data_IF_141780173174
#
_entry.id   IF_141780173174
#
_cell.length_a   1.000
_cell.length_b   1.000
_cell.length_c   1.000
_cell.angle_alpha   90.00
_cell.angle_beta   90.00
_cell.angle_gamma   90.00
#
_symmetry.space_group_name_H-M   'P 1'
#
loop_
_entity.id
_entity.type
_entity.pdbx_description
1 polymer ?
#
# COMPACT_ATOMS: atom_id res chain seq x y z
N UNK A 1 7.79 -17.71 -9.22
CA UNK A 1 6.20 -17.03 -8.91
C UNK A 1 5.76 -16.92 -8.01
N UNK A 2 5.10 -16.22 -7.58
CA UNK A 2 4.64 -15.89 -6.09
C UNK A 2 3.21 -16.69 -6.32
N UNK A 3 3.14 -17.60 -5.53
CA UNK A 3 1.74 -18.27 -5.70
C UNK A 3 0.84 -17.60 -4.71
N UNK A 4 0.62 -16.74 -4.50
CA UNK A 4 0.11 -16.16 -3.68
C UNK A 4 -1.12 -15.46 -3.72
N UNK A 5 -2.68 -16.54 -3.34
CA UNK A 5 -3.97 -15.74 -4.48
C UNK A 5 -4.53 -14.71 -3.70
N UNK A 6 -4.45 -14.15 -4.97
CA UNK A 6 -4.81 -12.15 -5.15
C UNK A 6 -5.91 -12.04 -3.88
N UNK A 7 -6.81 -12.65 -4.08
CA UNK A 7 -7.98 -12.54 -2.86
C UNK A 7 -8.03 -12.88 -1.70
N UNK A 8 -6.69 -13.60 -1.22
CA UNK A 8 -6.28 -13.90 0.15
C UNK A 8 -5.51 -13.10 0.91
N UNK A 9 -5.28 -11.75 0.06
CA UNK A 9 -4.32 -10.28 0.58
C UNK A 9 -5.00 -9.65 1.45
N UNK A 10 -5.81 -9.52 1.98
CA UNK A 10 -6.80 -9.05 2.64
C UNK A 10 -7.06 -9.57 4.30
N UNK A 11 -7.41 -9.27 5.15
CA UNK A 11 -7.97 -9.27 6.58
C UNK A 11 -9.30 -9.79 6.73
N UNK A 12 -9.14 -11.28 7.31
CA UNK A 12 -10.10 -12.38 6.81
C UNK A 12 -11.55 -11.62 7.33
N UNK A 13 -12.00 -11.12 8.16
CA UNK A 13 -13.11 -10.11 8.53
C UNK A 13 -13.70 -9.07 7.01
N UNK A 14 -12.86 -9.22 6.29
CA UNK A 14 -13.07 -8.33 4.77
C UNK A 14 -13.71 -9.26 3.93
N UNK A 15 -13.81 -10.19 3.94
CA UNK A 15 -14.78 -11.31 3.20
C UNK A 15 -16.00 -11.93 3.63
N UNK A 16 -16.48 -11.14 5.04
CA UNK A 16 -17.74 -10.93 5.39
C UNK A 16 -18.37 -9.65 5.06
N UNK A 17 -17.03 -8.50 5.46
CA UNK A 17 -18.02 -7.43 4.68
C UNK A 17 -18.93 -7.18 4.38
N UNK A 18 -18.80 -7.92 3.00
CA UNK A 18 -19.76 -7.02 2.09
C UNK A 18 -21.51 -7.75 1.88
N UNK A 19 -21.40 -8.40 3.58
CA UNK A 19 -22.80 -8.84 4.06
C UNK A 19 -23.20 -7.13 4.70
N UNK A 20 -22.59 -6.56 5.04
CA UNK A 20 -22.79 -5.67 5.91
C UNK A 20 -23.24 -4.19 5.64
N UNK A 21 -22.99 -4.09 3.76
CA UNK A 21 -23.43 -2.54 3.08
C UNK A 21 -24.62 -2.41 2.91
N UNK A 22 -24.80 -1.74 2.96
CA UNK A 22 -26.95 -1.76 2.61
C UNK A 22 -26.73 -2.00 0.86
N UNK A 23 -27.84 -2.59 0.70
CA UNK A 23 -28.61 -3.25 -0.27
C UNK A 23 -27.91 -2.86 -1.76
N UNK A 24 -28.38 -0.86 -1.62
CA UNK A 24 -28.40 -0.13 -2.70
C UNK A 24 -27.07 0.85 -2.66
N UNK A 25 -25.81 -0.10 -1.90
CA UNK A 25 -24.66 0.44 -1.91
C UNK A 25 -24.32 0.68 -3.62
N UNK A 26 -24.01 1.56 -3.92
CA UNK A 26 -23.20 1.69 -5.60
C UNK A 26 -21.90 2.47 -5.95
N UNK A 27 -21.43 2.84 -4.67
CA UNK A 27 -20.58 4.54 -4.50
C UNK A 27 -19.34 3.83 -3.12
N UNK A 28 -18.21 3.36 -2.97
CA UNK A 28 -17.89 4.13 -2.06
C UNK A 28 -16.16 4.35 -2.11
N UNK A 29 -15.88 5.43 -1.38
CA UNK A 29 -14.54 6.45 -1.62
C UNK A 29 -14.17 6.08 0.03
N UNK A 30 -12.40 5.40 0.23
CA UNK A 30 -11.64 5.32 0.64
C UNK A 30 -10.30 6.47 0.63
N UNK A 31 -10.02 6.92 1.59
CA UNK A 31 -8.91 7.48 1.84
C UNK A 31 -7.66 7.14 2.71
N UNK A 32 -6.65 6.97 2.04
CA UNK A 32 -5.39 6.82 3.17
C UNK A 32 -4.72 8.30 3.51
N UNK A 33 -4.50 8.41 5.24
CA UNK A 33 -5.01 9.72 5.79
C UNK A 33 -3.31 9.22 6.81
N UNK A 34 -2.64 9.72 7.06
CA UNK A 34 -1.42 9.66 7.91
C UNK A 34 -1.87 10.53 9.44
N UNK A 35 -2.59 9.53 10.51
CA UNK A 35 -3.25 9.91 11.78
C UNK A 35 -2.45 10.77 12.36
N UNK A 36 -1.53 10.69 12.87
CA UNK A 36 -0.68 11.17 13.81
C UNK A 36 0.75 10.56 13.83
N UNK A 37 1.76 11.63 14.00
CA UNK A 37 2.87 11.15 14.08
C UNK A 37 3.86 10.78 15.07
N UNK A 38 4.18 9.86 15.26
CA UNK A 38 5.04 8.87 15.90
C UNK A 38 6.22 10.01 16.79
N UNK A 39 6.58 10.94 16.57
CA UNK A 39 7.65 11.83 17.64
C UNK A 39 7.00 13.43 17.41
N UNK A 40 7.25 14.16 18.04
CA UNK A 40 6.83 15.48 17.90
C UNK A 40 7.68 16.09 16.98
N UNK A 41 9.02 15.53 17.24
CA UNK A 41 10.31 15.94 16.08
C UNK A 41 9.65 15.62 14.89
N UNK A 42 8.60 14.87 14.00
CA UNK A 42 8.26 14.42 12.88
C UNK A 42 6.66 14.85 12.73
N UNK A 43 6.55 15.32 12.37
CA UNK A 43 5.17 16.46 12.41
C UNK A 43 4.23 16.27 10.94
N UNK A 44 5.37 15.84 9.91
CA UNK A 44 5.16 15.62 8.51
C UNK A 44 5.32 14.23 7.96
N UNK A 45 4.95 14.05 7.26
CA UNK A 45 5.02 12.34 6.38
C UNK A 45 5.16 12.31 4.80
N UNK A 46 6.65 12.04 4.61
CA UNK A 46 6.46 11.76 2.91
C UNK A 46 6.20 10.91 2.15
N UNK A 47 5.28 11.10 1.29
CA UNK A 47 4.53 9.78 0.85
C UNK A 47 5.44 9.32 -0.20
N UNK A 48 4.94 7.91 -0.17
CA UNK A 48 5.90 7.07 -0.89
C UNK A 48 4.99 4.94 -0.48
N UNK A 49 5.48 4.72 -1.73
CA UNK A 49 5.45 3.56 -1.92
C UNK A 49 4.03 3.23 -3.14
N UNK A 50 3.57 4.03 -3.37
CA UNK A 50 2.13 3.21 -4.39
C UNK A 50 2.32 2.91 -5.99
N UNK A 51 3.40 3.82 -6.40
CA UNK A 51 3.61 3.30 -7.46
C UNK A 51 3.82 1.52 -7.57
N UNK A 52 5.20 1.49 -6.72
CA UNK A 52 5.29 -0.41 -6.73
C UNK A 52 3.86 -1.24 -6.45
N UNK A 53 3.18 -1.14 -4.73
CA UNK A 53 2.00 -1.53 -4.53
C UNK A 53 0.73 -1.81 -6.05
N UNK A 54 0.68 -0.42 -6.76
CA UNK A 54 -0.15 -0.82 -7.94
C UNK A 54 0.41 -2.08 -9.10
N UNK A 55 2.11 -1.83 -9.04
CA UNK A 55 2.37 -2.40 -10.13
C UNK A 55 2.76 -3.92 -9.77
N UNK A 56 3.11 -4.37 -8.48
CA UNK A 56 2.91 -5.51 -7.71
C UNK A 56 1.91 -6.20 -7.62
N UNK A 57 0.89 -5.45 -7.18
CA UNK A 57 -0.10 -6.22 -6.59
C UNK A 57 -1.50 -6.04 -7.41
N UNK A 58 -1.80 -4.94 -7.60
CA UNK A 58 -3.41 -4.42 -8.49
C UNK A 58 -3.19 -4.95 -9.81
N UNK A 59 -1.88 -4.85 -10.72
CA UNK A 59 -1.76 -5.17 -11.86
C UNK A 59 -1.35 -6.66 -11.76
N UNK A 60 0.21 -6.46 -10.96
CA UNK A 60 0.59 -8.06 -11.63
C UNK A 60 0.03 -9.58 -10.91
N UNK A 61 0.04 -9.52 -9.49
CA UNK A 61 -0.54 -10.71 -8.86
C UNK A 61 -2.12 -10.63 -8.30
N UNK A 62 -2.73 -9.93 -8.70
CA UNK A 62 -4.17 -9.53 -9.21
C UNK A 62 -4.59 -10.43 -10.94
N UNK A 63 -3.90 -9.92 -11.42
CA UNK A 63 -3.98 -10.48 -13.31
C UNK A 63 -3.84 -11.81 -12.85
N UNK A 64 -2.30 -11.99 -12.30
CA UNK A 64 -1.61 -13.68 -12.96
C UNK A 64 -2.03 -14.35 -11.85
N UNK A 65 -2.57 -14.35 -10.54
CA UNK A 65 -3.02 -15.10 -9.79
C UNK A 65 -4.91 -14.89 -9.56
N UNK A 66 -5.63 -14.43 -9.82
CA UNK A 66 -6.69 -14.25 -9.79
C UNK A 66 -7.36 -14.38 -11.50
N UNK A 67 -7.50 -13.31 -12.01
CA UNK A 67 -7.95 -12.70 -13.44
C UNK A 67 -7.85 -13.56 -14.57
N UNK A 68 -6.09 -14.55 -14.84
CA UNK A 68 -5.74 -15.39 -15.78
C UNK A 68 -5.75 -17.03 -15.64
N UNK A 69 -6.51 -17.24 -14.54
CA UNK A 69 -6.66 -18.39 -13.87
C UNK A 69 -7.94 -18.81 -14.40
N UNK A 70 -8.04 -20.51 -14.21
CA UNK A 70 -9.44 -20.64 -14.75
C UNK A 70 -10.21 -20.21 -13.11
N UNK A 71 -11.45 -20.42 -13.56
CA UNK A 71 -12.67 -20.23 -12.54
C UNK A 71 -12.45 -21.35 -11.05
N UNK A 72 -12.16 -22.78 -11.75
CA UNK A 72 -12.27 -23.45 -10.52
C UNK A 72 -11.21 -24.14 -9.91
N UNK A 73 -9.91 -23.43 -10.27
CA UNK A 73 -8.32 -23.40 -9.21
C UNK A 73 -9.07 -22.07 -8.78
N UNK A 74 -9.23 -21.07 -8.95
CA UNK A 74 -9.79 -19.91 -8.03
C UNK A 74 -10.73 -20.30 -7.15
N UNK A 75 -11.35 -20.94 -7.41
CA UNK A 75 -12.94 -21.22 -6.40
C UNK A 75 -12.24 -22.50 -5.33
N UNK A 76 -11.96 -23.55 -6.18
CA UNK A 76 -11.49 -24.83 -5.03
C UNK A 76 -10.28 -24.03 -4.21
N UNK A 77 -9.44 -23.16 -4.32
CA UNK A 77 -8.57 -22.70 -3.23
C UNK A 77 -9.02 -21.34 -2.66
N UNK A 78 -10.07 -21.13 -3.04
CA UNK A 78 -10.68 -19.87 -2.27
C UNK A 78 -11.08 -20.39 -0.75
N UNK A 79 -12.32 -21.55 -1.38
CA UNK A 79 -12.95 -22.42 -0.98
C UNK A 79 -12.30 -22.91 0.15
N UNK A 80 -11.04 -23.56 0.00
CA UNK A 80 -10.60 -24.42 0.95
C UNK A 80 -9.84 -23.89 2.05
N UNK A 81 -9.29 -21.98 1.77
CA UNK A 81 -8.98 -21.23 2.67
C UNK A 81 -9.98 -20.65 3.88
N UNK A 82 -10.68 -20.21 2.99
CA UNK A 82 -12.13 -19.80 3.51
C UNK A 82 -13.13 -20.70 4.61
N UNK A 83 -13.09 -22.30 4.28
CA UNK A 83 -13.85 -23.02 4.88
C UNK A 83 -12.87 -22.69 6.38
N UNK A 84 -11.58 -23.22 6.35
CA UNK A 84 -10.92 -23.61 8.01
C UNK A 84 -10.82 -21.76 8.61
N UNK A 85 -10.79 -21.01 7.59
CA UNK A 85 -11.47 -19.54 8.52
C UNK A 85 -12.07 -19.06 9.26
N UNK A 86 -13.32 -19.63 8.04
CA UNK A 86 -14.81 -18.63 8.42
C UNK A 86 -15.79 -20.02 8.68
N UNK A 87 -15.96 -21.23 8.29
CA UNK A 87 -16.37 -22.57 8.11
C UNK A 87 -17.02 -22.37 6.78
N UNK A 88 -17.31 -23.29 6.40
CA UNK A 88 -18.47 -23.29 5.36
C UNK A 88 -19.46 -22.93 4.94
N UNK A 89 -19.71 -22.15 3.80
CA UNK A 89 -20.86 -20.92 3.72
C UNK A 89 -20.59 -19.77 4.42
N UNK A 90 -19.80 -19.42 5.05
CA UNK A 90 -20.23 -18.31 5.67
C UNK A 90 -19.32 -16.99 5.19
N UNK A 91 -19.03 -17.50 4.12
CA UNK A 91 -18.51 -16.19 2.88
C UNK A 91 -19.16 -16.06 1.60
N UNK A 92 -19.10 -15.38 0.76
CA UNK A 92 -20.17 -15.19 -0.67
C UNK A 92 -18.91 -15.54 -1.78
N UNK A 93 -19.24 -16.38 -2.06
CA UNK A 93 -17.97 -17.47 -3.37
C UNK A 93 -18.87 -16.30 -5.07
N UNK A 94 -20.14 -16.25 -4.48
CA UNK A 94 -20.45 -15.49 -6.00
C UNK A 94 -20.00 -14.25 -6.32
N UNK A 95 -20.24 -13.41 -4.96
CA UNK A 95 -19.65 -12.25 -5.42
C UNK A 95 -17.98 -12.43 -5.97
N UNK A 96 -16.96 -13.41 -5.70
CA UNK A 96 -15.81 -13.26 -5.93
C UNK A 96 -15.61 -13.71 -7.71
N UNK A 97 -16.90 -14.78 -7.97
CA UNK A 97 -17.02 -15.04 -9.26
C UNK A 97 -17.49 -13.87 -10.08
N UNK A 98 -18.32 -13.09 -9.80
CA UNK A 98 -18.63 -11.92 -10.73
C UNK A 98 -17.78 -11.07 -10.84
N UNK A 99 -16.55 -10.82 -9.72
CA UNK A 99 -15.24 -10.09 -10.10
C UNK A 99 -14.33 -10.71 -10.71
N UNK A 100 -14.06 -11.85 -11.03
CA UNK A 100 -13.41 -13.09 -11.63
C UNK A 100 -13.57 -12.99 -13.14
N UNK A 101 -15.63 -12.69 -13.17
CA UNK A 101 -16.04 -12.90 -14.84
C UNK A 101 -15.70 -11.24 -15.21
N UNK A 102 -16.01 -10.59 -14.49
CA UNK A 102 -15.20 -8.74 -14.94
C UNK A 102 -13.89 -8.83 -15.19
N UNK A 103 -12.97 -9.41 -15.13
CA UNK A 103 -11.84 -9.44 -15.63
C UNK A 103 -11.10 -8.56 -15.32
N UNK A 104 -11.09 -7.34 -14.47
CA UNK A 104 -10.48 -6.15 -14.30
C UNK A 104 -10.92 -5.89 -12.52
N UNK A 105 -10.21 -5.37 -11.85
CA UNK A 105 -10.40 -4.36 -10.91
C UNK A 105 -10.59 -2.88 -11.11
N UNK A 106 -12.47 -3.34 -10.50
CA UNK A 106 -12.77 -1.60 -10.92
C UNK A 106 -12.78 -0.93 -9.80
N UNK A 107 -11.26 -0.45 -9.57
CA UNK A 107 -11.23 0.67 -8.53
C UNK A 107 -10.40 2.09 -9.89
N UNK A 108 -10.69 3.12 -9.24
CA UNK A 108 -9.69 4.04 -9.43
C UNK A 108 -9.27 5.11 -8.63
N UNK A 109 -7.68 5.29 -8.43
CA UNK A 109 -6.90 5.52 -7.52
C UNK A 109 -6.30 6.96 -7.60
N UNK A 110 -6.58 8.12 -6.93
CA UNK A 110 -6.24 9.32 -7.01
C UNK A 110 -5.29 9.39 -5.82
N UNK A 111 -3.98 10.01 -6.41
CA UNK A 111 -3.22 10.10 -5.30
C UNK A 111 -2.24 11.45 -5.55
N UNK A 112 -1.46 11.99 -4.01
CA UNK A 112 -0.73 12.49 -3.95
C UNK A 112 0.85 12.22 -4.92
N UNK A 113 1.63 12.99 -5.47
CA UNK A 113 2.95 12.82 -6.06
C UNK A 113 3.69 12.01 -5.20
N UNK A 114 4.70 10.51 -5.39
CA UNK A 114 5.63 10.32 -4.26
C UNK A 114 6.85 11.52 -4.51
N UNK A 115 7.18 11.19 -2.55
CA UNK A 115 7.92 12.64 -2.59
C UNK A 115 7.23 13.57 -2.41
N UNK A 116 6.21 13.87 -2.06
CA UNK A 116 5.15 14.69 -1.39
C UNK A 116 5.74 14.82 -0.38
N UNK A 117 5.79 15.92 0.73
CA UNK A 117 5.38 15.93 2.42
C UNK A 117 4.48 16.53 2.86
N UNK A 118 3.74 15.95 3.09
CA UNK A 118 2.27 16.11 3.66
C UNK A 118 2.31 16.82 5.32
N UNK A 119 1.20 17.45 5.92
CA UNK A 119 1.16 17.09 7.33
C UNK A 119 0.54 16.00 7.46
N UNK A 120 0.51 16.00 9.01
CA UNK A 120 -0.63 14.88 9.35
C UNK A 120 -2.31 15.34 9.35
N UNK A 121 -2.72 14.09 9.16
CA UNK A 121 -4.31 14.38 8.98
C UNK A 121 -4.64 14.74 7.32
N UNK A 122 -3.99 14.57 6.57
CA UNK A 122 -3.89 14.91 5.07
C UNK A 122 -4.09 14.24 4.05
N UNK A 123 -5.14 14.01 3.57
CA UNK A 123 -5.29 12.55 2.87
C UNK A 123 -4.20 12.03 1.55
N UNK A 124 -3.77 11.55 1.62
CA UNK A 124 -2.78 11.33 0.41
C UNK A 124 -3.09 10.51 -1.08
N UNK A 125 -3.71 9.23 -0.87
CA UNK A 125 -4.95 8.41 -1.48
C UNK A 125 -6.11 8.48 -1.29
N UNK A 126 -7.22 9.05 -2.20
CA UNK A 126 -8.21 8.50 -2.34
C UNK A 126 -8.44 7.67 -3.83
N UNK A 127 -9.47 6.65 -2.93
CA UNK A 127 -9.36 5.46 -3.79
C UNK A 127 -11.68 4.82 -3.71
N UNK A 128 -11.62 4.92 -5.02
CA UNK A 128 -13.30 4.40 -5.21
C UNK A 128 -13.36 3.28 -6.52
N UNK A 129 -14.23 2.91 -6.53
CA UNK A 129 -15.10 1.54 -7.57
C UNK A 129 -15.29 2.87 -8.37
N UNK A 130 -15.26 2.08 -10.00
CA UNK A 130 -15.68 2.34 -11.26
C UNK A 130 -17.16 1.65 -11.80
N UNK A 131 -17.07 0.82 -11.04
CA UNK A 131 -18.13 -0.15 -11.19
C UNK A 131 -19.56 -0.23 -9.88
N UNK A 132 -20.92 0.15 -10.15
CA UNK A 132 -21.48 -0.14 -9.20
C UNK A 132 -21.46 -1.07 -7.92
N UNK A 133 -21.86 -2.19 -8.95
CA UNK A 133 -21.87 -3.90 -7.95
C UNK A 133 -20.47 -4.52 -7.40
N UNK A 134 -19.75 -3.53 -7.19
CA UNK A 134 -18.31 -3.88 -7.15
C UNK A 134 -17.97 -2.46 -6.13
N UNK A 135 -19.02 -1.92 -5.33
CA UNK A 135 -18.47 -0.78 -4.67
C UNK A 135 -17.34 -1.93 -3.24
N UNK A 136 -17.58 -2.57 -2.58
CA UNK A 136 -17.04 -3.32 -2.10
C UNK A 136 -15.37 -3.99 -2.21
N UNK A 137 -14.91 -3.50 -3.48
CA UNK A 137 -13.45 -4.21 -3.52
C UNK A 137 -12.88 -3.26 -3.13
N UNK A 138 -12.80 -1.70 -3.23
CA UNK A 138 -12.24 -0.97 -2.49
C UNK A 138 -12.27 -0.58 -1.00
N UNK A 139 -12.61 -1.61 -0.56
CA UNK A 139 -11.90 -1.72 1.25
C UNK A 139 -11.28 -3.50 1.17
N UNK A 140 -11.94 -3.69 0.04
CA UNK A 140 -10.66 -5.37 0.08
C UNK A 140 -9.31 -5.19 0.15
N UNK A 141 -8.74 -4.03 -0.83
CA UNK A 141 -7.80 -3.58 -1.32
C UNK A 141 -6.83 -3.11 -0.81
N UNK A 142 -7.61 -2.72 0.67
CA UNK A 142 -6.58 -1.67 1.48
C UNK A 142 -5.86 -1.86 2.70
N UNK A 143 -6.11 -3.45 3.01
CA UNK A 143 -4.60 -3.78 4.01
C UNK A 143 -3.47 -4.47 3.17
N UNK A 144 -3.29 -4.49 1.96
CA UNK A 144 -2.16 -4.69 1.90
C UNK A 144 -1.70 -3.39 0.83
N UNK A 145 -2.84 -2.77 0.71
CA UNK A 145 -2.25 -0.97 0.53
C UNK A 145 -1.88 -0.33 1.56
N UNK A 146 -2.60 -0.28 2.62
CA UNK A 146 -1.38 -0.24 3.83
C UNK A 146 -0.38 -0.91 4.51
N UNK A 147 -0.34 -1.91 4.32
CA UNK A 147 0.89 -2.64 4.79
C UNK A 147 2.18 -2.34 3.64
N UNK A 148 1.86 -2.16 2.41
CA UNK A 148 3.59 -1.69 1.03
C UNK A 148 3.16 -0.05 1.53
N UNK A 149 2.04 0.77 1.63
CA UNK A 149 2.39 2.40 1.59
C UNK A 149 2.77 2.98 2.63
N UNK A 150 2.64 2.47 3.99
CA UNK A 150 3.08 3.16 5.39
C UNK A 150 3.96 2.62 5.47
N UNK A 151 4.81 1.28 5.04
CA UNK A 151 6.48 1.03 5.49
C UNK A 151 7.60 1.96 4.16
N UNK A 152 7.14 1.95 3.38
CA UNK A 152 8.00 2.57 2.42
C UNK A 152 7.60 3.92 2.66
N UNK A 153 6.40 4.76 2.73
CA UNK A 153 5.95 6.45 3.69
C UNK A 153 6.73 6.57 4.83
N UNK A 154 7.02 5.52 5.97
CA UNK A 154 7.44 5.88 7.14
C UNK A 154 9.46 6.12 6.89
N UNK A 155 10.06 4.80 6.14
CA UNK A 155 11.33 4.73 5.82
C UNK A 155 11.43 6.31 5.23
N UNK A 156 10.61 6.78 3.89
CA UNK A 156 10.99 8.25 3.67
C UNK A 156 10.89 9.20 4.29
N UNK A 157 9.68 8.88 5.26
CA UNK A 157 10.04 10.37 6.16
C UNK A 157 11.28 10.26 7.30
N UNK A 158 11.86 9.30 8.08
CA UNK A 158 13.02 9.02 8.57
C UNK A 158 14.13 9.43 7.68
N UNK A 159 14.26 9.05 6.25
CA UNK A 159 15.30 9.46 5.63
C UNK A 159 15.20 11.07 5.38
N UNK A 160 14.10 11.33 4.95
CA UNK A 160 13.93 13.39 4.80
C UNK A 160 14.26 14.11 6.33
N UNK A 161 14.07 13.17 7.34
CA UNK A 161 14.75 13.76 8.65
C UNK A 161 16.16 13.61 8.64
N UNK A 162 17.05 12.80 8.44
CA UNK A 162 17.92 12.16 8.42
C UNK A 162 18.43 13.41 7.24
N UNK A 163 18.42 13.88 6.44
CA UNK A 163 18.69 14.71 5.11
C UNK A 163 18.73 15.83 5.85
N UNK A 164 17.77 16.54 6.49
CA UNK A 164 17.88 17.74 7.34
C UNK A 164 18.83 18.17 8.01
N UNK A 165 19.04 16.95 8.97
CA UNK A 165 20.12 17.11 9.88
C UNK A 165 20.84 16.84 8.82
N UNK A 166 21.65 16.22 8.13
CA UNK A 166 23.12 16.26 7.92
C UNK A 166 23.12 17.17 6.83
N UNK A 167 22.19 18.47 5.94
CA UNK A 167 22.03 19.32 5.13
C UNK A 167 22.47 20.58 6.32
N UNK A 168 22.23 20.72 7.79
CA UNK A 168 22.39 21.60 8.14
C UNK A 168 24.23 21.89 9.17
N UNK A 169 24.39 20.26 9.13
CA UNK A 169 25.83 20.42 9.66
C UNK A 169 26.61 20.65 8.69
N UNK A 170 26.37 20.18 7.23
CA UNK A 170 27.22 20.15 6.00
C UNK A 170 27.23 21.91 5.62
N UNK A 171 26.56 22.58 5.51
CA UNK A 171 25.87 24.12 5.09
C UNK A 171 27.03 25.13 6.48
N UNK A 172 27.29 24.03 7.87
CA UNK A 172 27.81 24.97 8.81
C UNK A 172 29.12 24.91 9.31
N UNK A 173 29.72 23.84 8.46
CA UNK A 173 30.94 22.72 8.39
C UNK A 173 31.91 22.53 7.67
N UNK A 174 31.34 22.80 6.40
CA UNK A 174 31.99 23.06 5.15
C UNK A 174 32.68 21.62 5.00
N UNK A 175 32.54 20.81 5.05
CA UNK A 175 33.33 19.42 4.75
C UNK A 175 33.80 18.74 3.75
N UNK A 176 33.20 19.18 2.39
CA UNK A 176 33.25 19.22 1.10
C UNK A 176 32.65 17.65 0.99
N UNK A 177 32.34 16.66 1.78
CA UNK A 177 31.02 15.65 1.36
C UNK A 177 29.83 16.16 1.72
N UNK A 178 29.19 15.65 0.23
CA UNK A 178 27.49 15.76 0.04
C UNK A 178 26.87 15.23 1.19
N UNK A 179 25.74 15.93 1.71
CA UNK A 179 24.57 15.43 3.09
C UNK A 179 24.65 14.11 2.15
N UNK A 180 24.10 13.67 1.13
CA UNK A 180 23.77 12.36 0.78
C UNK A 180 24.55 11.15 0.85
N UNK A 181 25.69 11.91 0.41
CA UNK A 181 26.94 10.80 0.75
C UNK A 181 27.12 10.74 2.31
N UNK A 182 27.12 11.46 3.16
CA UNK A 182 27.22 11.65 4.43
C UNK A 182 26.58 10.41 5.54
N UNK A 183 25.46 9.97 4.79
CA UNK A 183 24.45 9.14 5.17
C UNK A 183 24.18 7.45 4.68
N UNK A 184 24.53 6.48 5.15
CA UNK A 184 24.63 5.10 4.51
C UNK A 184 23.27 4.66 5.78
N UNK A 185 22.45 3.63 4.55
CA UNK A 185 21.74 2.95 5.63
C UNK A 185 22.05 1.29 5.36
N UNK A 186 22.21 1.05 6.95
CA UNK A 186 22.72 0.06 6.98
C UNK A 186 21.36 -1.12 8.01
N UNK A 187 20.12 -0.72 7.79
CA UNK A 187 18.81 -1.36 8.13
C UNK A 187 18.71 -2.84 7.63
N UNK A 188 19.05 -3.36 6.41
CA UNK A 188 18.81 -4.01 5.48
C UNK A 188 19.05 -5.45 6.58
N UNK A 189 19.58 -6.18 7.54
CA UNK A 189 19.97 -7.11 8.26
C UNK A 189 18.47 -6.87 9.78
N UNK A 190 17.99 -5.44 9.58
CA UNK A 190 16.76 -5.36 10.61
C UNK A 190 15.57 -5.42 9.94
N UNK A 191 15.37 -6.13 9.24
CA UNK A 191 13.85 -6.39 8.24
C UNK A 191 13.17 -7.62 8.51
N UNK A 192 12.29 -7.55 8.83
CA UNK A 192 11.58 -8.81 8.76
C UNK A 192 11.62 -9.90 7.60
N UNK A 193 12.34 -9.27 6.18
CA UNK A 193 12.04 -10.41 4.95
C UNK A 193 12.98 -8.83 3.53
N UNK A 194 13.60 -9.63 2.79
CA UNK A 194 14.39 -9.24 1.56
C UNK A 194 12.99 -7.64 0.96
N UNK A 195 11.53 -8.44 1.00
CA UNK A 195 11.10 -7.66 0.20
C UNK A 195 10.66 -5.94 0.95
N UNK A 196 10.58 -6.05 2.35
CA UNK A 196 10.83 -4.88 3.62
C UNK A 196 11.68 -4.32 3.39
N UNK A 197 13.33 -4.81 3.27
CA UNK A 197 14.46 -4.28 3.22
C UNK A 197 14.17 -3.42 1.28
N UNK A 198 14.15 -3.78 0.76
CA UNK A 198 13.57 -2.99 -0.75
C UNK A 198 13.21 -1.85 -0.75
N UNK A 199 11.55 -1.79 -0.22
CA UNK A 199 10.52 -1.02 0.06
C UNK A 199 11.11 0.41 1.23
N UNK A 200 12.29 -0.42 2.15
CA UNK A 200 12.65 0.73 3.26
C UNK A 200 13.69 1.49 2.45
N UNK A 201 14.43 0.75 1.64
CA UNK A 201 15.75 0.89 0.99
C UNK A 201 15.02 2.29 -0.31
N UNK A 202 14.10 1.97 -1.25
CA UNK A 202 13.53 2.66 -1.85
C UNK A 202 12.79 3.85 -1.22
N UNK A 203 12.13 3.93 -0.35
CA UNK A 203 11.16 5.29 0.60
C UNK A 203 12.62 5.76 0.98
N UNK A 204 13.84 5.39 1.50
CA UNK A 204 14.94 6.44 1.85
C UNK A 204 15.09 6.85 0.88
N UNK A 205 15.62 6.56 -0.39
CA UNK A 205 15.95 7.24 -1.34
C UNK A 205 15.03 8.72 -1.48
N UNK A 206 13.35 8.16 -1.58
CA UNK A 206 12.86 9.22 -2.14
C UNK A 206 12.24 10.49 -1.12
N UNK A 207 12.70 10.03 0.83
CA UNK A 207 12.97 11.15 1.22
C UNK A 207 13.67 11.98 1.22
N UNK A 208 14.97 11.23 0.60
CA UNK A 208 16.33 12.16 0.26
C UNK A 208 16.13 13.13 -0.51
N UNK A 209 15.60 12.75 -1.76
CA UNK A 209 15.44 13.36 -3.17
C UNK A 209 14.08 14.31 -2.72
N UNK A 210 12.97 14.40 -1.83
CA UNK A 210 12.45 15.41 -1.52
C UNK A 210 12.62 16.78 -1.28
N UNK A 211 13.90 16.64 -0.59
CA UNK A 211 14.99 17.63 0.34
C UNK A 211 15.09 18.52 -0.58
N UNK A 212 16.03 17.98 -1.58
CA UNK A 212 16.37 18.95 -2.77
C UNK A 212 15.48 19.30 -3.82
N UNK A 213 14.58 19.52 -3.81
CA UNK A 213 13.62 19.90 -4.97
C UNK A 213 12.44 21.41 -4.28
N UNK A 214 12.96 21.88 -2.95
CA UNK A 214 12.71 22.64 -2.33
C UNK A 214 13.61 23.94 -1.98
N UNK A 215 14.40 23.93 -2.74
CA UNK A 215 15.77 25.12 -2.71
C UNK A 215 15.52 26.23 -3.91
#
# INVERSE_FOLDING_TARGET
MDNTMAMLLSDTYKHTHCRMYPSNMTKLVSYLTPRKAMSEQYDKMVFAGLQPFMKKYLIGIFYDNFFDLPWEEVAESYNRYMDIQLGSGNYDLDRIKALHELGYLPIEIRALPEGTVVNMGVPVVEMTNTHPDFAWVVQWVECILQAEVWSASAYATVGYEYYKVAKYWYDKTVCGMRPEMAMADFGMRGMSCLEDSIKASAGWQIGRASCRERV
#
